data_IF_866677874312
#
_entry.id   IF_866677874312
#
_cell.length_a   1.000
_cell.length_b   1.000
_cell.length_c   1.000
_cell.angle_alpha   90.00
_cell.angle_beta   90.00
_cell.angle_gamma   90.00
#
_symmetry.space_group_name_H-M   'P 1'
#
loop_
_entity.id
_entity.type
_entity.pdbx_description
1 polymer ?
#
# COMPACT_ATOMS: atom_id res chain seq x y z
N UNK A 1 -23.04 -41.74 45.68
CA UNK A 1 -23.15 -40.54 44.32
C UNK A 1 -23.44 -39.06 45.29
N UNK A 2 -22.00 -38.28 45.36
CA UNK A 2 -21.82 -37.86 43.86
C UNK A 2 -22.15 -36.37 43.86
N UNK A 3 -22.18 -35.61 44.56
CA UNK A 3 -22.01 -34.62 43.75
C UNK A 3 -22.92 -33.24 43.56
N UNK A 4 -23.23 -32.04 43.52
CA UNK A 4 -22.29 -31.02 43.86
C UNK A 4 -22.73 -29.51 44.42
N UNK A 5 -22.49 -28.98 44.91
CA UNK A 5 -22.91 -28.15 45.74
C UNK A 5 -21.84 -26.67 44.40
N UNK A 6 -22.62 -25.31 44.56
CA UNK A 6 -22.16 -24.15 44.45
C UNK A 6 -22.86 -22.87 44.25
N UNK A 7 -22.62 -22.02 45.08
CA UNK A 7 -23.23 -20.75 45.12
C UNK A 7 -22.30 -19.86 44.16
N UNK A 8 -23.00 -18.91 43.77
CA UNK A 8 -21.86 -17.62 42.61
C UNK A 8 -20.64 -17.16 43.71
N UNK A 9 -19.85 -16.39 42.64
CA UNK A 9 -19.23 -15.23 43.01
C UNK A 9 -18.90 -14.65 41.55
N UNK A 10 -18.83 -13.24 41.18
CA UNK A 10 -18.32 -12.84 39.74
C UNK A 10 -17.20 -12.56 40.21
N UNK A 11 -16.33 -12.56 38.81
CA UNK A 11 -15.09 -11.99 38.81
C UNK A 11 -14.79 -11.62 37.12
N UNK A 12 -14.66 -10.69 36.94
CA UNK A 12 -13.90 -9.23 35.90
C UNK A 12 -12.46 -9.86 35.49
N UNK A 13 -12.09 -9.24 34.23
CA UNK A 13 -10.78 -9.04 33.77
C UNK A 13 -10.99 -10.89 32.48
N UNK A 14 -10.21 -9.90 31.31
CA UNK A 14 -8.99 -9.41 31.00
C UNK A 14 -9.28 -8.74 29.46
N UNK A 15 -8.49 -7.75 29.45
CA UNK A 15 -8.65 -7.04 27.75
C UNK A 15 -7.25 -8.07 27.64
N UNK A 16 -7.43 -8.63 26.78
CA UNK A 16 -6.07 -9.20 26.03
C UNK A 16 -5.79 -8.50 25.19
N UNK A 17 -4.70 -6.86 25.50
CA UNK A 17 -4.04 -6.01 24.73
C UNK A 17 -2.90 -7.02 23.44
N UNK A 18 -3.71 -7.35 22.54
CA UNK A 18 -2.08 -8.22 21.56
C UNK A 18 -1.32 -6.80 21.29
N UNK A 19 -0.42 -6.78 22.27
CA UNK A 19 0.97 -6.30 22.29
C UNK A 19 1.85 -6.58 20.65
N UNK A 20 1.36 -6.23 19.36
CA UNK A 20 1.96 -6.55 18.19
C UNK A 20 3.45 -5.29 18.49
N UNK A 21 3.97 -6.04 18.86
CA UNK A 21 5.86 -5.48 18.50
C UNK A 21 5.29 -5.07 16.94
N UNK A 22 5.71 -3.56 16.62
CA UNK A 22 5.72 -3.49 15.20
C UNK A 22 7.13 -3.69 14.93
N UNK A 23 7.87 -4.79 14.12
CA UNK A 23 9.19 -5.12 13.89
C UNK A 23 9.49 -3.75 13.05
N UNK A 24 10.54 -2.69 13.45
CA UNK A 24 11.11 -1.54 12.34
C UNK A 24 11.40 -2.34 11.99
N UNK A 25 11.23 -1.89 10.39
CA UNK A 25 11.67 -2.79 8.98
C UNK A 25 13.09 -1.37 8.97
N UNK A 26 14.21 -2.09 9.45
CA UNK A 26 15.25 -0.80 9.09
C UNK A 26 15.71 -0.90 7.49
N UNK A 27 15.23 -0.06 7.04
CA UNK A 27 15.82 0.02 5.26
C UNK A 27 17.15 0.72 5.61
N UNK A 28 18.25 -0.14 4.97
CA UNK A 28 19.50 0.37 4.72
C UNK A 28 19.65 1.22 3.28
N UNK A 29 19.04 2.21 3.38
CA UNK A 29 18.67 3.01 2.17
C UNK A 29 20.90 3.79 2.00
N UNK A 30 21.57 2.83 1.55
CA UNK A 30 22.68 3.70 0.97
C UNK A 30 22.49 4.46 -0.34
N UNK A 31 22.94 5.59 -0.14
CA UNK A 31 22.45 6.40 -1.04
C UNK A 31 21.66 7.67 -1.07
N UNK A 32 20.66 8.01 -0.40
CA UNK A 32 19.41 9.05 -0.56
C UNK A 32 20.16 10.30 -0.16
N UNK A 33 20.79 11.34 -1.18
CA UNK A 33 21.40 12.29 -0.71
C UNK A 33 20.37 13.33 -0.58
N UNK A 34 20.38 14.53 0.25
CA UNK A 34 19.62 15.38 1.51
C UNK A 34 18.35 14.81 1.13
N UNK A 35 17.65 14.10 2.43
CA UNK A 35 16.73 13.55 2.54
C UNK A 35 15.31 14.62 2.84
N UNK A 36 14.87 14.87 2.43
CA UNK A 36 13.37 16.00 2.66
C UNK A 36 12.79 14.86 3.27
N UNK A 37 11.77 15.09 4.77
CA UNK A 37 11.43 14.60 5.46
C UNK A 37 10.06 14.63 5.19
N UNK A 38 9.76 13.98 4.10
CA UNK A 38 8.37 13.63 3.59
C UNK A 38 7.53 12.70 4.58
N UNK A 39 6.47 12.61 5.02
CA UNK A 39 5.37 11.85 5.63
C UNK A 39 4.31 11.03 4.81
N UNK A 40 3.66 9.98 5.21
CA UNK A 40 2.91 9.38 4.16
C UNK A 40 1.39 9.59 5.08
N UNK A 41 0.28 10.36 4.28
CA UNK A 41 -1.09 10.37 4.74
C UNK A 41 -1.52 8.79 5.05
N UNK A 42 -2.27 9.00 5.58
CA UNK A 42 -2.96 7.37 6.17
C UNK A 42 -2.11 6.17 6.56
N UNK A 43 -1.29 6.41 6.43
CA UNK A 43 -0.23 5.31 7.17
C UNK A 43 0.50 4.70 6.10
N UNK A 44 0.05 3.54 6.19
CA UNK A 44 0.29 2.37 5.12
C UNK A 44 -0.44 2.06 3.66
N UNK A 45 -1.22 2.80 3.64
CA UNK A 45 -2.16 2.93 2.48
C UNK A 45 -0.78 2.89 0.84
N UNK A 46 -0.07 3.57 0.70
CA UNK A 46 0.93 3.69 0.03
C UNK A 46 2.08 2.06 -0.21
N UNK A 47 2.59 1.86 0.94
CA UNK A 47 3.15 0.81 0.74
C UNK A 47 2.27 -0.52 0.60
N UNK A 48 1.00 -0.49 0.99
CA UNK A 48 0.43 -1.75 0.89
C UNK A 48 0.10 -1.53 -0.73
N UNK A 49 -0.56 -0.54 -1.42
CA UNK A 49 -1.00 -0.30 -2.35
C UNK A 49 0.15 -0.70 -3.40
N UNK A 50 1.72 -0.75 -3.04
CA UNK A 50 3.28 -1.14 -3.85
C UNK A 50 3.39 -2.23 -4.38
N UNK A 51 2.60 -3.04 -2.50
CA UNK A 51 2.99 -4.34 -2.39
C UNK A 51 1.50 -5.18 -2.92
N UNK A 52 0.07 -4.44 -3.00
CA UNK A 52 -0.29 -5.52 -4.37
C UNK A 52 -0.09 -5.20 -5.74
N UNK A 53 0.08 -4.13 -6.24
CA UNK A 53 1.04 -4.17 -7.50
C UNK A 53 2.23 -5.21 -8.16
N UNK A 54 2.57 -5.25 -7.18
CA UNK A 54 3.66 -6.29 -7.35
C UNK A 54 3.04 -7.78 -6.79
N UNK A 55 1.99 -7.78 -6.42
CA UNK A 55 1.33 -9.65 -6.55
C UNK A 55 0.81 -9.30 -7.71
N UNK A 56 1.06 -10.45 -8.39
CA UNK A 56 0.77 -11.37 -9.71
C UNK A 56 -0.87 -11.40 -9.34
N UNK A 57 -1.27 -11.92 -8.09
CA UNK A 57 -2.40 -12.54 -7.58
C UNK A 57 -3.85 -11.37 -7.11
N UNK A 58 -3.44 -10.16 -7.37
CA UNK A 58 -3.73 -9.05 -6.78
C UNK A 58 -4.52 -8.16 -8.15
N UNK A 59 -5.60 -7.91 -8.11
CA UNK A 59 -6.33 -7.03 -9.65
C UNK A 59 -5.66 -5.68 -9.59
N UNK A 60 -5.01 -5.07 -8.83
CA UNK A 60 -4.49 -4.19 -8.59
C UNK A 60 -3.43 -3.58 -9.49
N UNK A 61 -3.64 -2.84 -11.03
CA UNK A 61 -2.80 -2.63 -11.42
C UNK A 61 -1.83 -1.05 -11.95
N UNK A 62 -2.65 0.14 -10.91
CA UNK A 62 -1.52 1.00 -10.88
C UNK A 62 -2.31 2.13 -9.47
N UNK A 63 -1.50 2.61 -9.20
CA UNK A 63 -1.25 3.65 -8.52
C UNK A 63 -1.18 5.39 -8.67
N UNK A 64 -2.14 6.20 -8.19
CA UNK A 64 -1.53 7.56 -7.91
C UNK A 64 -1.46 7.86 -6.83
N UNK A 65 -0.11 8.73 -7.01
CA UNK A 65 0.56 9.44 -5.23
C UNK A 65 0.32 10.56 -5.42
N UNK A 66 0.03 11.94 -4.67
CA UNK A 66 0.14 13.30 -4.82
C UNK A 66 1.12 13.84 -3.62
N UNK A 67 0.86 14.97 -3.89
CA UNK A 67 1.14 16.15 -2.36
C UNK A 67 0.07 15.83 -1.64
N UNK A 68 -0.48 16.23 -0.89
CA UNK A 68 -1.41 16.52 0.50
C UNK A 68 -0.54 17.97 0.89
N UNK A 69 0.21 18.30 0.93
CA UNK A 69 0.80 19.06 1.69
C UNK A 69 2.33 19.32 1.22
N UNK A 70 3.00 20.20 1.18
CA UNK A 70 4.42 20.23 1.09
C UNK A 70 5.78 19.61 1.43
N UNK A 71 4.80 18.61 2.85
CA UNK A 71 5.47 17.65 3.09
C UNK A 71 4.85 15.82 2.95
N UNK A 72 3.76 16.17 2.71
CA UNK A 72 3.22 14.97 3.05
C UNK A 72 2.79 14.47 1.94
N UNK A 73 2.73 12.75 1.19
CA UNK A 73 2.00 11.96 0.19
C UNK A 73 1.14 11.69 0.85
N UNK A 74 -0.07 11.58 -0.08
CA UNK A 74 -1.48 10.66 0.27
C UNK A 74 -1.58 9.78 -1.38
N UNK A 75 -2.62 8.74 -1.36
CA UNK A 75 -2.48 7.95 -2.04
C UNK A 75 -4.16 8.54 -2.55
N UNK A 76 -3.90 9.08 -4.11
CA UNK A 76 -4.72 10.00 -4.94
C UNK A 76 -5.92 8.93 -5.24
N UNK A 77 -5.37 8.03 -5.83
CA UNK A 77 -6.14 7.10 -6.90
C UNK A 77 -5.44 5.62 -6.78
N UNK A 78 -6.07 4.50 -7.46
CA UNK A 78 -5.65 3.41 -7.30
C UNK A 78 -6.73 2.52 -8.21
N UNK A 79 -6.38 1.55 -9.38
CA UNK A 79 -7.00 1.09 -10.35
C UNK A 79 -6.45 -0.27 -11.20
N UNK A 80 -7.79 -1.14 -11.19
CA UNK A 80 -7.44 -2.21 -11.28
C UNK A 80 -7.76 -2.85 -13.32
N UNK A 81 -7.68 -1.47 -14.15
CA UNK A 81 -8.10 -1.57 -15.44
C UNK A 81 -6.91 -1.19 -15.83
N UNK A 82 -6.65 -0.35 -17.04
CA UNK A 82 -5.71 0.83 -17.53
C UNK A 82 -5.09 1.59 -17.12
N UNK A 83 -4.28 2.11 -17.75
CA UNK A 83 -3.50 2.99 -18.19
C UNK A 83 -4.34 4.25 -18.39
N UNK A 84 -5.02 4.09 -18.99
CA UNK A 84 -6.12 5.11 -19.42
C UNK A 84 -7.16 5.93 -18.23
N UNK A 85 -7.44 4.73 -17.50
CA UNK A 85 -8.22 5.24 -16.66
C UNK A 85 -7.44 5.99 -15.27
N UNK A 86 -6.11 5.68 -15.07
CA UNK A 86 -5.44 6.47 -14.59
C UNK A 86 -4.78 7.80 -15.06
N UNK A 87 -4.67 7.86 -16.30
CA UNK A 87 -4.93 9.33 -16.82
C UNK A 87 -6.21 10.36 -16.55
N UNK A 88 -7.06 9.14 -16.74
CA UNK A 88 -8.95 10.24 -16.10
C UNK A 88 -8.77 10.72 -14.69
N UNK A 89 -7.59 10.09 -14.02
CA UNK A 89 -7.94 11.01 -12.59
C UNK A 89 -6.39 11.45 -12.29
N UNK A 90 -5.83 12.24 -13.48
CA UNK A 90 -4.99 13.16 -13.61
C UNK A 90 -5.71 14.99 -13.68
N UNK A 91 -5.00 15.66 -12.95
CA UNK A 91 -5.59 17.09 -12.87
C UNK A 91 -4.27 17.94 -12.99
N UNK A 92 -4.30 19.02 -14.01
CA UNK A 92 -3.69 20.15 -14.60
C UNK A 92 -2.92 20.61 -13.33
N UNK A 93 -2.83 21.03 -12.21
CA UNK A 93 -2.48 21.70 -11.15
C UNK A 93 -1.32 21.21 -10.20
N UNK A 94 -1.63 19.48 -10.11
CA UNK A 94 -0.56 18.56 -9.45
C UNK A 94 0.63 17.83 -9.89
N UNK A 95 1.45 17.59 -9.06
CA UNK A 95 2.61 16.77 -9.61
C UNK A 95 2.42 15.42 -8.72
N UNK A 96 2.06 14.27 -9.83
CA UNK A 96 1.72 13.25 -9.66
C UNK A 96 2.78 12.07 -9.15
N UNK A 97 2.94 10.99 -9.04
CA UNK A 97 3.76 9.76 -8.99
C UNK A 97 2.82 8.55 -9.07
N UNK A 98 2.70 8.11 -10.45
CA UNK A 98 2.45 7.16 -10.86
C UNK A 98 3.31 5.85 -10.82
N UNK A 99 2.93 4.63 -10.16
CA UNK A 99 3.40 3.49 -10.52
C UNK A 99 2.59 2.03 -10.81
N UNK A 100 2.73 1.48 -11.79
CA UNK A 100 1.34 0.78 -12.58
C UNK A 100 2.84 -0.62 -12.60
N UNK A 101 1.51 -1.69 -13.20
CA UNK A 101 2.52 -2.58 -14.00
C UNK A 101 1.42 -3.14 -15.38
N UNK A 102 2.64 -3.53 -16.22
CA UNK A 102 1.82 -3.99 -17.58
C UNK A 102 2.47 -5.29 -17.89
N UNK A 103 1.47 -6.01 -18.32
CA UNK A 103 1.47 -7.11 -18.79
C UNK A 103 1.71 -7.54 -20.48
N UNK A 104 2.54 -7.70 -20.79
CA UNK A 104 3.41 -8.65 -22.42
C UNK A 104 3.06 -9.60 -22.34
N UNK A 105 2.19 -9.81 -23.21
CA UNK A 105 2.25 -11.44 -24.06
C UNK A 105 2.75 -11.62 -24.91
N UNK A 106 4.39 -12.21 -25.18
CA UNK A 106 5.07 -12.88 -26.31
C UNK A 106 4.29 -14.10 -26.59
N UNK A 107 3.25 -14.02 -27.67
CA UNK A 107 3.11 -15.04 -28.20
C UNK A 107 2.63 -16.20 -27.46
N UNK A 108 1.97 -16.87 -28.18
CA UNK A 108 0.91 -18.08 -27.52
C UNK A 108 2.03 -19.18 -26.50
N UNK A 109 3.19 -19.11 -27.17
CA UNK A 109 4.59 -20.08 -26.21
C UNK A 109 5.56 -19.40 -25.45
N UNK A 110 5.39 -18.15 -25.27
CA UNK A 110 6.43 -17.47 -24.33
C UNK A 110 5.37 -17.15 -22.70
N UNK A 111 5.61 -17.06 -22.05
CA UNK A 111 5.52 -16.84 -20.27
C UNK A 111 5.36 -15.52 -20.67
N UNK A 112 3.95 -15.01 -19.56
CA UNK A 112 3.87 -13.71 -19.86
C UNK A 112 4.77 -12.95 -19.03
N UNK A 113 5.08 -11.61 -19.31
CA UNK A 113 6.21 -11.22 -18.45
C UNK A 113 5.51 -9.88 -18.26
N UNK A 114 5.54 -9.65 -16.62
CA UNK A 114 5.11 -8.64 -16.02
C UNK A 114 6.46 -6.84 -15.73
N UNK A 115 6.23 -6.12 -16.57
CA UNK A 115 7.00 -4.94 -16.37
C UNK A 115 6.48 -3.67 -15.38
N UNK A 116 6.88 -3.47 -14.30
CA UNK A 116 6.72 -2.08 -13.08
C UNK A 116 7.31 -0.82 -14.18
N UNK A 117 6.38 0.07 -14.22
CA UNK A 117 6.76 1.04 -14.41
C UNK A 117 6.66 2.32 -13.54
N UNK A 118 7.63 3.66 -13.37
CA UNK A 118 7.56 4.65 -12.33
C UNK A 118 7.63 5.58 -13.21
N UNK A 119 6.49 7.02 -13.14
CA UNK A 119 6.50 7.69 -13.73
C UNK A 119 6.17 9.10 -12.77
N UNK A 120 6.91 9.97 -12.90
CA UNK A 120 6.40 11.35 -12.47
C UNK A 120 5.90 12.45 -13.25
N UNK A 121 4.68 12.36 -13.01
CA UNK A 121 3.55 13.50 -14.04
C UNK A 121 4.00 14.96 -13.32
N UNK A 122 4.10 15.89 -13.98
CA UNK A 122 3.78 17.57 -13.79
C UNK A 122 3.19 17.57 -14.79
N UNK A 123 1.80 17.68 -14.31
CA UNK A 123 0.70 18.41 -15.07
C UNK A 123 0.54 20.05 -14.74
#
# INVERSE_FOLDING_TARGET
>A
GGGVGYRGAASVNTTTEKKTTKKRFTVNTGGITKTRNLKMAGGDAIPEAVKAIRDDSNPLVWMLVTYANDSTLQLHAKGETTVQEMCNALTDDQVYYAFFRVEEKFDANVKNTVKFGFVQLIC
#
